data_IF_285999583808
#
_entry.id   IF_285999583808
#
_cell.length_a   1.000
_cell.length_b   1.000
_cell.length_c   1.000
_cell.angle_alpha   90.00
_cell.angle_beta   90.00
_cell.angle_gamma   90.00
#
_symmetry.space_group_name_H-M   'P 1'
#
loop_
_entity.id
_entity.type
_entity.pdbx_description
1 polymer ?
#
# COMPACT_ATOMS: atom_id res chain seq x y z
N UNK A 1 12.95 -22.03 2.76
CA UNK A 1 14.04 -20.96 3.14
C UNK A 1 13.52 -19.65 3.05
N UNK A 2 12.66 -18.96 1.86
CA UNK A 2 12.34 -17.76 1.58
C UNK A 2 11.63 -17.28 2.61
N UNK A 3 10.83 -17.38 3.39
CA UNK A 3 9.91 -17.01 4.20
C UNK A 3 10.62 -16.83 5.26
N UNK A 4 11.35 -17.47 5.46
CA UNK A 4 12.45 -17.43 7.02
C UNK A 4 13.64 -16.08 6.60
N UNK A 5 14.11 -16.14 5.24
CA UNK A 5 14.91 -14.80 4.90
C UNK A 5 14.11 -13.87 5.15
N UNK A 6 12.57 -13.41 4.76
CA UNK A 6 11.60 -12.50 4.93
C UNK A 6 11.83 -11.95 6.41
N UNK A 7 11.77 -12.74 7.48
CA UNK A 7 12.06 -12.63 8.95
C UNK A 7 13.39 -12.33 9.14
N UNK A 8 14.22 -13.23 8.88
CA UNK A 8 15.68 -12.80 9.06
C UNK A 8 16.29 -11.19 8.25
N UNK A 9 14.99 -10.43 7.51
CA UNK A 9 15.89 -9.85 6.53
C UNK A 9 15.23 -8.40 7.46
N UNK A 10 14.34 -8.49 8.25
CA UNK A 10 13.84 -7.21 8.92
C UNK A 10 12.46 -6.64 8.01
N UNK A 11 12.01 -7.75 7.00
CA UNK A 11 10.98 -6.99 5.98
C UNK A 11 9.62 -7.58 7.03
N UNK A 12 9.53 -8.17 7.77
CA UNK A 12 8.60 -9.31 8.84
C UNK A 12 8.95 -8.58 10.13
N UNK A 13 8.92 -8.13 10.50
CA UNK A 13 8.99 -7.47 12.15
C UNK A 13 7.93 -7.42 12.61
N UNK A 14 7.96 -8.20 14.17
CA UNK A 14 7.17 -7.93 15.28
C UNK A 14 6.03 -6.86 15.35
N UNK A 15 6.71 -5.81 14.72
CA UNK A 15 5.79 -4.39 14.75
C UNK A 15 5.18 -4.72 13.66
N UNK A 16 5.04 -4.69 12.57
CA UNK A 16 4.52 -5.01 11.44
C UNK A 16 3.74 -5.54 11.66
N UNK A 17 3.46 -6.97 12.30
CA UNK A 17 2.42 -7.63 12.20
C UNK A 17 1.51 -7.53 13.52
N UNK A 18 1.99 -6.66 14.95
CA UNK A 18 1.12 -6.43 15.55
C UNK A 18 0.40 -5.50 15.71
N UNK A 19 1.08 -4.40 14.99
CA UNK A 19 0.38 -2.93 14.82
C UNK A 19 -0.88 -2.96 13.93
N UNK A 20 -1.14 -4.00 13.32
CA UNK A 20 -1.91 -3.91 11.90
C UNK A 20 -2.67 -5.45 12.42
N UNK A 21 -2.62 -6.22 12.86
CA UNK A 21 -3.44 -7.74 12.99
C UNK A 21 -3.39 -8.21 14.43
N UNK A 22 -4.12 -8.02 15.37
CA UNK A 22 -4.21 -8.09 16.70
C UNK A 22 -4.63 -9.92 16.77
N UNK A 23 -5.20 -10.53 15.59
CA UNK A 23 -5.60 -12.14 15.47
C UNK A 23 -4.76 -13.13 15.13
N UNK A 24 -3.68 -12.57 14.86
CA UNK A 24 -2.44 -14.17 14.38
C UNK A 24 -1.09 -13.61 14.72
N UNK A 25 -0.63 -14.05 16.05
CA UNK A 25 0.19 -14.24 16.23
C UNK A 25 1.76 -14.86 15.32
N UNK A 26 2.74 -13.74 15.26
CA UNK A 26 3.76 -13.81 14.14
C UNK A 26 4.38 -15.23 14.64
N UNK A 27 4.27 -15.79 15.74
CA UNK A 27 4.88 -16.84 16.61
C UNK A 27 4.33 -17.90 15.83
N UNK A 28 2.81 -18.21 15.94
CA UNK A 28 1.90 -19.55 15.45
C UNK A 28 2.19 -19.24 13.98
N UNK A 29 2.31 -18.55 12.98
CA UNK A 29 2.55 -18.92 11.71
C UNK A 29 3.88 -18.97 11.38
N UNK A 30 5.20 -18.05 11.75
CA UNK A 30 6.54 -18.45 12.18
C UNK A 30 6.79 -20.08 12.32
N UNK A 31 6.11 -20.61 13.78
CA UNK A 31 6.61 -22.02 14.14
C UNK A 31 5.39 -22.68 13.04
N UNK A 32 5.10 -22.56 12.60
CA UNK A 32 3.96 -23.54 11.62
C UNK A 32 4.62 -23.57 10.51
N UNK A 33 4.93 -22.89 9.92
CA UNK A 33 5.98 -22.17 8.89
C UNK A 33 7.39 -23.41 9.08
N UNK A 34 8.04 -23.12 10.06
CA UNK A 34 9.42 -23.63 10.23
C UNK A 34 9.05 -25.38 10.69
N UNK A 35 7.91 -25.66 11.22
CA UNK A 35 7.70 -27.05 10.94
C UNK A 35 7.55 -27.61 9.52
N UNK A 36 6.26 -26.97 8.58
CA UNK A 36 6.11 -27.58 7.47
C UNK A 36 7.78 -27.11 6.25
N UNK A 37 8.99 -26.66 6.84
CA UNK A 37 9.71 -26.01 5.99
C UNK A 37 11.06 -26.46 6.92
N UNK A 38 11.42 -27.63 7.35
CA UNK A 38 13.26 -27.80 8.63
C UNK A 38 14.16 -27.08 7.73
N UNK A 39 15.08 -26.29 8.28
CA UNK A 39 15.42 -25.57 7.14
C UNK A 39 16.79 -26.66 6.82
N UNK A 40 16.70 -26.68 5.93
CA UNK A 40 17.63 -27.48 4.70
C UNK A 40 19.41 -26.84 5.33
N UNK A 41 19.92 -28.13 6.19
CA UNK A 41 21.12 -27.71 6.29
C UNK A 41 21.79 -27.68 5.10
N UNK A 42 22.68 -26.47 5.05
CA UNK A 42 23.75 -26.00 3.41
C UNK A 42 24.62 -27.22 3.08
N UNK A 43 24.09 -28.44 2.11
CA UNK A 43 24.85 -28.41 1.07
C UNK A 43 25.17 -27.69 -0.01
N UNK A 44 26.87 -27.64 0.43
CA UNK A 44 27.65 -27.20 -1.28
C UNK A 44 26.81 -27.24 -2.22
N UNK A 45 26.80 -26.55 -3.40
CA UNK A 45 26.30 -26.80 -4.59
C UNK A 45 27.32 -27.43 -5.64
N UNK A 46 27.37 -28.59 -6.01
CA UNK A 46 28.07 -28.95 -7.24
C UNK A 46 27.11 -28.92 -8.40
N UNK A 47 27.51 -28.57 -9.51
CA UNK A 47 26.65 -27.93 -10.84
C UNK A 47 25.90 -29.15 -11.76
N UNK A 48 25.53 -30.15 -10.62
CA UNK A 48 24.03 -30.81 -11.52
C UNK A 48 22.87 -30.21 -11.87
N UNK A 49 22.30 -30.23 -12.88
CA UNK A 49 20.49 -30.06 -13.72
C UNK A 49 19.86 -30.28 -11.79
N UNK A 50 18.97 -29.36 -11.77
CA UNK A 50 17.98 -30.18 -10.93
C UNK A 50 17.34 -31.08 -11.19
N UNK A 51 17.28 -32.02 -10.25
CA UNK A 51 16.87 -33.47 -10.24
C UNK A 51 15.29 -33.23 -10.23
N UNK A 52 14.51 -34.27 -10.95
CA UNK A 52 13.27 -34.58 -11.33
C UNK A 52 12.45 -34.48 -10.24
N UNK A 53 13.00 -34.99 -9.06
CA UNK A 53 12.37 -35.71 -7.87
C UNK A 53 12.45 -33.88 -7.31
N UNK A 54 12.65 -32.79 -7.36
CA UNK A 54 12.80 -31.34 -6.85
C UNK A 54 11.81 -30.64 -6.75
N UNK A 55 11.44 -30.53 -8.23
CA UNK A 55 10.65 -29.81 -9.17
C UNK A 55 9.46 -30.23 -8.74
N UNK A 56 8.96 -32.25 -9.00
CA UNK A 56 7.96 -32.58 -8.40
C UNK A 56 7.71 -32.35 -6.54
N UNK A 57 8.65 -32.79 -6.03
CA UNK A 57 8.38 -32.26 -4.54
C UNK A 57 8.14 -30.69 -4.23
N UNK A 58 8.54 -29.47 -5.48
CA UNK A 58 8.41 -28.20 -5.20
C UNK A 58 6.50 -27.93 -5.46
N UNK A 59 6.30 -28.69 -6.11
CA UNK A 59 4.99 -28.64 -6.82
C UNK A 59 3.65 -29.21 -5.43
N UNK A 60 4.25 -30.67 -4.70
CA UNK A 60 3.44 -31.11 -3.87
C UNK A 60 3.16 -30.21 -3.09
N UNK A 61 4.60 -29.57 -2.25
CA UNK A 61 4.57 -28.78 -1.23
C UNK A 61 3.98 -27.35 -1.76
N UNK A 62 3.75 -26.97 -2.73
CA UNK A 62 3.01 -25.74 -3.10
C UNK A 62 1.86 -25.94 -2.96
N UNK A 63 1.30 -26.95 -3.32
CA UNK A 63 -0.27 -28.09 -3.29
C UNK A 63 -0.98 -27.91 -1.69
N UNK A 64 -0.07 -28.42 -1.16
CA UNK A 64 -0.44 -28.49 0.24
C UNK A 64 -0.21 -27.00 0.94
N UNK A 65 0.78 -26.13 0.72
CA UNK A 65 0.69 -25.30 1.47
C UNK A 65 -0.81 -24.45 1.35
N UNK A 66 -1.28 -23.83 -0.19
CA UNK A 66 -2.61 -23.26 -0.57
C UNK A 66 -3.29 -23.96 -0.23
N UNK A 67 -3.85 -24.76 -0.15
CA UNK A 67 -4.77 -26.44 0.33
C UNK A 67 -4.74 -26.05 2.02
N UNK A 68 -3.73 -26.25 2.57
CA UNK A 68 -4.07 -25.73 4.14
C UNK A 68 -4.44 -24.30 4.39
N UNK A 69 -3.67 -22.99 3.30
CA UNK A 69 -3.96 -22.10 3.82
C UNK A 69 -5.88 -21.67 3.40
N UNK A 70 -6.37 -22.06 2.53
CA UNK A 70 -7.59 -22.03 2.35
C UNK A 70 -8.97 -22.68 3.64
N UNK A 71 -7.89 -23.62 4.29
CA UNK A 71 -8.75 -24.23 4.74
C UNK A 71 -8.71 -23.66 6.50
N UNK A 72 -7.48 -22.30 6.30
CA UNK A 72 -7.91 -21.68 8.19
C UNK A 72 -8.97 -20.85 7.92
N UNK A 73 -9.82 -21.13 9.03
CA UNK A 73 -10.64 -20.28 9.64
C UNK A 73 -10.59 -18.66 9.22
N UNK A 74 -11.35 -18.09 9.22
CA UNK A 74 -12.52 -18.36 7.94
C UNK A 74 -12.39 -18.86 6.55
N UNK A 75 -12.69 -19.95 6.85
CA UNK A 75 -12.28 -20.79 5.59
C UNK A 75 -12.61 -19.89 4.13
N UNK A 76 -12.05 -20.07 3.14
CA UNK A 76 -11.76 -19.36 1.82
C UNK A 76 -12.25 -20.48 0.72
N UNK A 77 -13.20 -20.26 0.02
CA UNK A 77 -13.24 -20.95 -1.09
C UNK A 77 -12.79 -20.48 -2.11
N UNK A 78 -12.30 -21.28 -3.45
CA UNK A 78 -11.58 -20.93 -4.49
C UNK A 78 -12.20 -19.38 -5.60
N UNK A 79 -13.53 -20.10 -5.34
CA UNK A 79 -14.73 -19.12 -6.39
C UNK A 79 -14.54 -17.80 -5.48
N UNK A 80 -14.65 -17.29 -4.23
CA UNK A 80 -14.35 -16.59 -3.63
C UNK A 80 -12.88 -15.76 -3.74
N UNK A 81 -12.27 -16.12 -4.31
CA UNK A 81 -10.92 -15.18 -5.10
C UNK A 81 -10.91 -14.83 -6.66
N UNK A 82 -9.91 -13.85 -7.05
CA UNK A 82 -10.06 -13.83 -8.08
C UNK A 82 -9.31 -14.77 -9.39
N UNK A 83 -10.43 -14.63 -10.46
CA UNK A 83 -10.41 -15.64 -11.58
C UNK A 83 -8.68 -15.78 -11.95
N UNK A 84 -8.22 -14.98 -12.44
CA UNK A 84 -6.45 -15.69 -11.95
C UNK A 84 -5.90 -16.57 -11.19
N UNK A 85 -6.50 -16.55 -10.19
CA UNK A 85 -6.32 -17.71 -8.77
C UNK A 85 -7.08 -19.16 -8.96
N UNK A 86 -8.05 -18.94 -9.61
CA UNK A 86 -8.66 -20.25 -9.96
C UNK A 86 -8.37 -21.69 -10.99
N UNK A 87 -8.29 -22.46 -10.93
CA UNK A 87 -7.78 -23.23 -11.67
C UNK A 87 -6.24 -23.44 -10.27
N UNK A 88 -5.63 -23.12 -9.78
CA UNK A 88 -4.29 -22.57 -8.94
C UNK A 88 -3.89 -24.36 -8.79
N UNK A 89 -4.44 -25.22 -9.03
CA UNK A 89 -3.93 -26.66 -8.90
C UNK A 89 -3.22 -26.96 -9.93
N UNK A 90 -4.19 -27.19 -10.58
CA UNK A 90 -3.79 -27.38 -12.52
C UNK A 90 -2.74 -26.51 -12.87
N UNK A 91 -2.90 -25.15 -12.55
CA UNK A 91 -1.73 -24.25 -12.97
C UNK A 91 -0.02 -24.59 -12.34
N UNK A 92 -0.25 -24.89 -10.83
CA UNK A 92 1.18 -25.42 -10.19
C UNK A 92 1.43 -26.50 -10.86
N UNK A 93 0.77 -27.63 -11.08
CA UNK A 93 1.03 -28.74 -11.80
C UNK A 93 1.73 -28.70 -13.15
N UNK A 94 1.11 -27.69 -14.03
CA UNK A 94 1.72 -27.46 -15.38
C UNK A 94 3.41 -26.59 -15.61
N UNK A 95 3.21 -26.26 -14.32
CA UNK A 95 4.54 -24.75 -14.29
C UNK A 95 6.04 -25.93 -14.29
N UNK A 96 7.15 -25.44 -15.38
CA UNK A 96 8.18 -26.15 -15.33
C UNK A 96 9.42 -25.62 -14.72
N UNK A 97 9.17 -24.84 -13.50
CA UNK A 97 10.01 -23.93 -12.95
C UNK A 97 9.51 -23.66 -11.62
N UNK A 98 10.31 -23.88 -10.60
CA UNK A 98 10.96 -23.67 -9.26
C UNK A 98 10.37 -21.90 -9.04
N UNK A 99 11.01 -20.60 -9.60
CA UNK A 99 10.60 -19.64 -9.47
C UNK A 99 9.42 -19.12 -9.67
N UNK A 100 9.04 -20.13 -10.69
CA UNK A 100 7.37 -19.63 -10.93
C UNK A 100 6.66 -20.24 -10.12
N UNK A 101 6.92 -21.55 -9.67
CA UNK A 101 5.55 -22.03 -8.94
C UNK A 101 5.42 -21.45 -7.43
N UNK A 102 6.67 -20.96 -6.67
CA UNK A 102 6.77 -20.16 -5.37
C UNK A 102 6.17 -18.45 -6.01
N UNK A 103 6.82 -17.55 -7.50
CA UNK A 103 5.69 -16.67 -7.34
C UNK A 103 3.87 -16.93 -6.87
N UNK A 104 3.79 -17.94 -7.66
CA UNK A 104 2.26 -18.09 -7.53
C UNK A 104 1.69 -18.56 -6.30
N UNK A 105 2.11 -19.24 -5.89
CA UNK A 105 2.23 -19.12 -4.30
C UNK A 105 2.21 -18.42 -3.41
N UNK A 106 3.13 -17.60 -3.79
CA UNK A 106 3.23 -15.71 -2.97
C UNK A 106 2.20 -15.19 -2.85
N UNK A 107 1.68 -14.87 -4.16
CA UNK A 107 0.22 -14.53 -5.04
C UNK A 107 -1.29 -14.76 -4.65
N UNK A 108 -1.00 -16.41 -4.18
CA UNK A 108 -2.24 -17.37 -3.82
C UNK A 108 -2.55 -16.91 -2.25
N UNK A 109 -1.42 -17.00 -1.41
CA UNK A 109 -1.43 -16.34 -0.13
C UNK A 109 -1.48 -15.12 0.28
N UNK A 110 -1.11 -14.58 -0.42
CA UNK A 110 -2.07 -13.17 -0.17
C UNK A 110 -2.85 -12.90 -0.84
N UNK A 111 -3.31 -13.22 -1.95
CA UNK A 111 -4.89 -13.42 -2.01
C UNK A 111 -6.02 -14.04 -0.95
N UNK A 112 -5.20 -14.85 -0.62
CA UNK A 112 -6.22 -16.04 0.31
C UNK A 112 -6.05 -14.90 2.04
N UNK A 113 -4.72 -14.39 2.20
CA UNK A 113 -4.74 -13.94 3.65
C UNK A 113 -6.00 -12.10 3.30
N UNK A 114 -5.73 -11.76 2.33
CA UNK A 114 -6.66 -10.62 2.55
C UNK A 114 -8.50 -10.99 1.96
N UNK A 115 -8.70 -11.88 1.42
CA UNK A 115 -10.33 -12.59 1.20
C UNK A 115 -10.56 -12.83 3.22
N UNK A 116 -9.68 -13.83 3.49
CA UNK A 116 -10.41 -14.37 4.69
C UNK A 116 -10.24 -12.50 5.63
N UNK A 117 -9.32 -11.72 5.91
CA UNK A 117 -9.64 -10.55 6.74
C UNK A 117 -11.19 -9.57 6.19
N UNK A 118 -10.89 -10.17 4.42
CA UNK A 118 -12.78 -9.34 4.37
C UNK A 118 -13.68 -9.83 5.04
N UNK A 119 -13.57 -11.09 4.86
CA UNK A 119 -14.35 -11.97 5.53
C UNK A 119 -14.76 -11.73 7.50
N UNK A 120 -13.22 -11.66 7.92
CA UNK A 120 -13.44 -10.86 9.29
C UNK A 120 -13.57 -10.17 9.50
N UNK A 121 -13.97 -8.91 8.76
CA UNK A 121 -14.06 -7.54 8.97
C UNK A 121 -15.50 -7.78 8.39
N UNK A 122 -15.96 -8.20 7.36
CA UNK A 122 -17.87 -8.57 7.23
C UNK A 122 -18.49 -8.66 9.04
N UNK A 123 -17.98 -9.92 9.43
CA UNK A 123 -18.29 -10.47 10.58
C UNK A 123 -18.68 -9.34 11.30
N UNK A 124 -17.14 -8.89 11.62
CA UNK A 124 -16.81 -7.39 12.92
C UNK A 124 -18.16 -6.23 12.52
N UNK A 125 -18.37 -5.73 11.02
CA UNK A 125 -19.05 -4.76 11.09
C UNK A 125 -20.57 -5.34 11.25
N UNK A 126 -20.67 -6.56 10.80
CA UNK A 126 -22.27 -6.86 11.10
C UNK A 126 -22.52 -7.15 12.49
N UNK A 127 -21.94 -7.69 13.31
CA UNK A 127 -21.64 -7.52 15.08
C UNK A 127 -22.17 -6.34 15.42
N UNK A 128 -20.93 -5.52 15.00
CA UNK A 128 -21.34 -3.79 15.48
C UNK A 128 -22.06 -3.09 15.54
N UNK A 129 -22.89 -3.17 14.13
CA UNK A 129 -24.01 -3.07 13.41
C UNK A 129 -25.35 -3.07 14.34
N UNK A 130 -25.03 -4.58 14.87
CA UNK A 130 -26.25 -4.71 15.78
C UNK A 130 -26.34 -4.15 16.80
N UNK A 131 -25.20 -4.34 17.54
CA UNK A 131 -24.63 -3.96 18.76
C UNK A 131 -25.29 -2.32 18.98
N UNK A 132 -24.77 -1.45 17.93
CA UNK A 132 -25.16 -0.37 17.99
C UNK A 132 -26.76 0.48 18.10
N UNK A 133 -27.43 -0.50 17.91
CA UNK A 133 -29.07 -0.22 17.79
C UNK A 133 -29.58 -0.05 19.47
N UNK A 134 -28.65 -0.56 20.13
CA UNK A 134 -29.60 -0.68 21.83
C UNK A 134 -28.50 0.19 22.39
N UNK A 135 -27.13 0.87 22.32
CA UNK A 135 -26.61 1.57 22.56
C UNK A 135 -26.80 3.29 22.86
N UNK A 136 -26.28 4.07 23.81
CA UNK A 136 -26.49 5.19 23.68
C UNK A 136 -25.40 6.15 23.66
N UNK A 137 -25.40 7.24 24.06
CA UNK A 137 -23.94 8.29 24.65
C UNK A 137 -22.87 7.67 24.43
N UNK A 138 -21.94 7.38 25.47
CA UNK A 138 -20.30 6.58 24.98
C UNK A 138 -20.10 5.51 25.10
N UNK A 139 -20.96 4.30 24.80
CA UNK A 139 -20.89 3.31 24.05
C UNK A 139 -21.28 3.24 22.81
N UNK A 140 -21.99 4.12 22.18
CA UNK A 140 -22.20 3.95 21.20
C UNK A 140 -21.00 4.75 20.31
N UNK A 141 -20.54 5.72 20.83
CA UNK A 141 -19.57 6.64 20.35
C UNK A 141 -18.36 5.40 20.01
N UNK A 142 -18.49 4.82 21.13
CA UNK A 142 -17.07 3.76 21.17
C UNK A 142 -17.19 2.67 19.97
N UNK A 143 -18.74 2.30 20.31
CA UNK A 143 -19.25 1.05 18.74
C UNK A 143 -18.93 1.74 17.20
N UNK A 144 -19.21 3.54 17.20
CA UNK A 144 -18.75 3.69 16.05
C UNK A 144 -17.58 3.69 16.01
N UNK A 145 -16.61 4.15 16.65
CA UNK A 145 -15.35 4.23 16.30
C UNK A 145 -14.76 2.82 15.69
N UNK A 146 -14.96 2.04 16.50
CA UNK A 146 -14.63 0.40 16.60
C UNK A 146 -15.19 0.04 14.55
N UNK A 147 -16.31 0.40 14.59
CA UNK A 147 -16.58 0.20 13.05
C UNK A 147 -15.98 1.18 11.76
N UNK A 148 -15.41 2.91 12.35
CA UNK A 148 -14.83 2.91 11.51
C UNK A 148 -14.12 2.96 11.17
N UNK A 149 -13.00 2.04 11.93
CA UNK A 149 -11.61 1.27 11.46
C UNK A 149 -11.64 0.25 10.03
N UNK A 150 -13.11 0.22 9.63
CA UNK A 150 -13.70 -0.36 8.80
C UNK A 150 -14.00 0.09 7.62
N UNK A 151 -14.12 2.02 7.64
CA UNK A 151 -14.56 2.97 7.32
C UNK A 151 -14.27 2.76 5.18
N UNK A 152 -13.58 1.78 4.93
CA UNK A 152 -12.87 2.08 3.60
C UNK A 152 -13.13 0.57 2.80
N UNK A 153 -13.56 -0.12 3.78
CA UNK A 153 -13.91 -1.81 3.05
C UNK A 153 -15.43 -1.90 2.54
N UNK A 154 -15.34 -2.88 1.95
CA UNK A 154 -16.46 -3.42 1.22
C UNK A 154 -18.14 -3.45 2.53
N UNK A 155 -17.43 -4.33 3.75
CA UNK A 155 -18.62 -4.71 4.23
C UNK A 155 -19.26 -3.21 5.23
N UNK A 156 -18.30 -1.88 5.14
CA UNK A 156 -18.57 -0.93 5.66
C UNK A 156 -19.71 0.14 4.73
N UNK A 157 -19.27 -0.11 3.39
CA UNK A 157 -20.05 0.05 2.48
C UNK A 157 -21.59 -0.07 2.57
N UNK A 158 -21.50 -1.69 2.36
CA UNK A 158 -22.83 -2.24 2.65
C UNK A 158 -23.52 -1.91 3.61
N UNK A 159 -23.32 -1.83 4.57
CA UNK A 159 -23.67 -1.33 5.94
C UNK A 159 -23.98 0.42 6.37
N UNK A 160 -23.56 1.03 5.60
CA UNK A 160 -23.58 2.63 4.98
C UNK A 160 -24.46 3.16 5.72
N UNK A 161 -26.22 2.86 5.10
CA UNK A 161 -27.01 3.63 5.63
C UNK A 161 -27.56 3.65 7.02
N UNK A 162 -27.54 2.22 7.87
CA UNK A 162 -27.48 1.94 9.30
C UNK A 162 -26.28 2.62 10.21
N UNK A 163 -25.24 2.50 9.95
CA UNK A 163 -23.93 3.41 10.28
C UNK A 163 -24.14 4.91 10.68
N UNK A 164 -24.14 5.14 9.49
CA UNK A 164 -24.74 6.32 9.30
C UNK A 164 -26.04 7.06 9.94
N UNK A 165 -27.43 6.05 9.95
CA UNK A 165 -28.16 6.13 10.69
C UNK A 165 -27.88 6.52 12.60
N UNK A 166 -27.13 5.47 12.84
CA UNK A 166 -26.26 5.56 14.57
C UNK A 166 -25.23 7.04 14.76
N UNK A 167 -24.75 7.19 13.36
CA UNK A 167 -23.61 8.75 13.56
C UNK A 167 -24.86 9.47 13.52
N UNK A 168 -25.24 9.77 12.89
CA UNK A 168 -26.62 10.76 13.57
C UNK A 168 -27.06 11.10 14.77
N UNK A 169 -27.70 9.88 14.96
CA UNK A 169 -28.22 9.91 16.26
C UNK A 169 -27.43 10.25 17.37
N UNK A 170 -26.12 9.70 17.34
CA UNK A 170 -24.98 9.87 18.41
C UNK A 170 -24.22 11.29 18.78
N UNK A 171 -24.73 12.45 17.11
CA UNK A 171 -24.74 13.78 17.01
C UNK A 171 -25.77 14.66 17.55
N UNK A 172 -26.47 14.08 17.43
CA UNK A 172 -28.07 14.87 17.86
C UNK A 172 -28.09 14.57 19.53
N UNK A 173 -27.66 13.70 20.08
CA UNK A 173 -27.81 13.34 21.86
C UNK A 173 -26.58 14.64 22.24
N UNK A 174 -25.52 14.33 21.92
CA UNK A 174 -24.35 15.10 22.05
C UNK A 174 -23.49 15.65 21.10
N UNK A 175 -23.93 16.87 20.18
CA UNK A 175 -23.07 16.90 19.33
C UNK A 175 -21.19 17.04 19.55
N UNK A 176 -21.07 17.64 20.32
CA UNK A 176 -19.65 18.52 21.02
C UNK A 176 -19.00 17.28 21.38
N UNK A 177 -19.89 16.12 22.40
CA UNK A 177 -19.15 14.78 22.36
C UNK A 177 -19.04 13.81 20.95
N UNK A 178 -19.80 13.96 20.16
CA UNK A 178 -19.26 13.23 19.01
C UNK A 178 -18.30 13.92 18.13
N UNK A 179 -18.46 15.24 18.28
CA UNK A 179 -17.67 16.00 17.20
C UNK A 179 -16.10 15.68 17.67
N UNK A 180 -15.62 15.65 19.37
CA UNK A 180 -14.27 15.43 19.96
C UNK A 180 -14.28 13.92 19.68
N UNK A 181 -15.00 13.03 20.06
CA UNK A 181 -15.07 12.32 20.87
C UNK A 181 -14.77 10.85 19.19
N UNK A 182 -15.74 11.49 18.35
CA UNK A 182 -15.45 10.42 16.94
C UNK A 182 -15.29 11.27 15.65
N UNK A 183 -16.08 12.01 15.55
CA UNK A 183 -15.65 12.43 14.64
C UNK A 183 -13.80 13.17 14.60
N UNK A 184 -13.57 14.18 15.28
CA UNK A 184 -12.15 14.59 14.52
C UNK A 184 -11.46 13.50 14.73
N UNK A 185 -11.34 12.51 15.72
CA UNK A 185 -10.37 11.44 16.13
C UNK A 185 -10.27 10.63 14.80
N UNK A 186 -11.60 10.42 14.30
CA UNK A 186 -11.40 9.08 13.62
C UNK A 186 -10.92 9.86 11.96
N UNK A 187 -11.05 11.63 11.84
CA UNK A 187 -10.53 11.93 10.21
C UNK A 187 -9.11 12.26 10.37
N UNK A 188 -8.71 12.21 11.97
CA UNK A 188 -7.18 12.01 11.87
C UNK A 188 -6.66 10.96 11.73
N UNK A 189 -7.28 9.61 12.26
CA UNK A 189 -6.60 8.47 11.69
C UNK A 189 -6.70 8.00 10.29
N UNK A 190 -8.24 8.39 9.92
CA UNK A 190 -8.17 8.45 8.42
C UNK A 190 -7.01 8.80 7.72
N UNK A 191 -6.52 10.44 8.12
CA UNK A 191 -5.64 11.01 7.62
C UNK A 191 -4.10 10.36 7.81
N UNK A 192 -3.99 9.41 9.10
CA UNK A 192 -2.70 8.85 9.31
C UNK A 192 -2.18 7.50 8.72
N UNK A 193 -3.72 6.85 8.38
CA UNK A 193 -3.68 5.95 7.64
C UNK A 193 -3.42 5.86 6.23
N UNK A 194 -3.69 7.07 5.51
CA UNK A 194 -3.61 7.56 4.45
C UNK A 194 -2.19 8.27 4.04
N UNK A 195 -1.57 8.04 5.40
CA UNK A 195 -0.45 9.06 4.66
C UNK A 195 -0.46 10.47 4.10
N UNK A 196 -2.12 11.25 4.73
CA UNK A 196 -1.53 12.73 4.63
C UNK A 196 -2.07 13.18 5.32
N UNK A 197 -0.80 14.56 5.01
CA UNK A 197 -0.88 15.63 6.42
C UNK A 197 -2.03 16.79 5.80
N UNK A 198 -2.20 16.75 6.75
CA UNK A 198 -3.50 18.61 6.93
C UNK A 198 -3.24 20.08 5.72
N UNK A 199 -1.45 19.73 5.90
CA UNK A 199 -1.46 20.82 4.67
C UNK A 199 -1.43 20.31 3.18
N UNK A 200 -1.82 18.78 3.14
CA UNK A 200 -1.58 18.41 1.84
C UNK A 200 -3.33 18.53 1.27
N UNK A 201 -4.17 18.49 2.21
CA UNK A 201 -5.51 18.41 1.92
C UNK A 201 -6.12 19.34 1.03
N UNK A 202 -6.91 19.41 0.17
CA UNK A 202 -7.38 19.89 -1.23
C UNK A 202 -8.19 21.08 -0.54
N UNK A 203 -8.36 22.33 -1.06
CA UNK A 203 -9.20 23.44 -0.26
C UNK A 203 -10.60 23.15 0.77
N UNK A 204 -10.97 22.49 -0.44
CA UNK A 204 -12.56 22.26 0.16
C UNK A 204 -12.86 21.63 1.35
N UNK A 205 -11.59 20.35 0.89
CA UNK A 205 -11.83 19.75 2.07
C UNK A 205 -11.27 20.18 3.79
N UNK A 206 -10.17 21.15 3.28
CA UNK A 206 -9.29 21.33 4.30
C UNK A 206 -10.36 22.54 5.10
N UNK A 207 -10.97 22.90 4.35
CA UNK A 207 -12.03 24.23 4.58
C UNK A 207 -13.42 23.66 5.67
N UNK A 208 -13.54 22.81 4.80
CA UNK A 208 -14.89 21.63 6.14
C UNK A 208 -14.13 21.17 7.34
N UNK A 209 -12.94 20.77 7.28
CA UNK A 209 -12.21 20.45 8.31
C UNK A 209 -11.80 21.21 9.01
N UNK A 210 -11.64 22.42 9.05
CA UNK A 210 -11.37 23.70 10.09
C UNK A 210 -12.73 24.07 10.54
N UNK A 211 -13.84 24.31 9.86
CA UNK A 211 -15.05 24.47 10.33
C UNK A 211 -15.42 23.03 11.11
N UNK A 212 -15.14 21.90 10.87
CA UNK A 212 -15.54 21.11 12.31
C UNK A 212 -14.43 20.80 13.44
N UNK A 213 -13.62 21.33 12.96
CA UNK A 213 -12.84 21.76 14.81
C UNK A 213 -13.08 22.83 15.34
N UNK A 214 -13.52 23.86 14.63
CA UNK A 214 -13.90 25.13 15.41
C UNK A 214 -15.65 25.24 15.71
N UNK A 215 -16.21 23.88 15.69
CA UNK A 215 -17.79 23.95 16.06
C UNK A 215 -18.32 24.56 15.44
N UNK A 216 -18.02 25.18 14.36
CA UNK A 216 -18.94 26.01 13.01
C UNK A 216 -20.07 25.08 12.78
N UNK A 217 -20.16 24.07 12.43
CA UNK A 217 -21.00 22.65 11.96
C UNK A 217 -21.46 21.89 13.12
N UNK A 218 -22.56 22.00 13.37
CA UNK A 218 -23.42 21.49 14.45
C UNK A 218 -24.62 19.82 13.89
N UNK A 219 -25.16 19.84 15.10
CA UNK A 219 -26.01 18.29 14.83
C UNK A 219 -25.85 17.69 13.54
N UNK A 220 -26.56 16.99 13.08
CA UNK A 220 -26.72 16.13 12.16
C UNK A 220 -25.36 16.45 11.02
N UNK A 221 -24.98 17.78 10.73
CA UNK A 221 -24.52 18.27 9.72
C UNK A 221 -23.16 17.87 10.04
N UNK A 222 -22.48 17.47 11.41
CA UNK A 222 -21.17 17.23 11.31
C UNK A 222 -21.11 15.39 11.33
N UNK A 223 -22.28 14.67 10.98
CA UNK A 223 -21.91 13.23 10.02
C UNK A 223 -21.37 13.49 8.84
N UNK A 224 -22.04 14.62 8.18
CA UNK A 224 -22.33 14.68 6.81
C UNK A 224 -20.74 15.53 6.26
N UNK A 225 -20.77 16.30 7.15
CA UNK A 225 -18.92 16.93 7.18
C UNK A 225 -17.88 15.97 7.20
N UNK A 226 -17.96 14.53 8.09
CA UNK A 226 -16.95 14.16 8.90
C UNK A 226 -16.68 13.04 7.63
N UNK A 227 -18.02 12.37 7.10
CA UNK A 227 -17.99 11.29 6.09
C UNK A 227 -17.48 12.00 4.58
N UNK A 228 -17.67 13.09 4.20
CA UNK A 228 -17.42 14.19 3.38
C UNK A 228 -15.58 14.03 2.88
N UNK A 229 -15.41 14.35 4.21
CA UNK A 229 -13.79 14.78 4.80
C UNK A 229 -12.77 12.94 4.69
N UNK A 230 -13.63 12.49 4.90
CA UNK A 230 -12.68 10.88 5.34
C UNK A 230 -12.90 10.47 4.02
N UNK A 231 -13.55 10.36 3.40
CA UNK A 231 -14.19 9.93 1.65
C UNK A 231 -12.48 10.50 0.82
N UNK A 232 -12.64 12.31 1.13
CA UNK A 232 -11.69 12.98 -0.01
C UNK A 232 -10.25 12.60 0.61
N UNK A 233 -9.58 12.71 1.73
CA UNK A 233 -8.57 11.44 2.45
C UNK A 233 -8.40 10.59 1.75
N UNK A 234 -9.38 9.66 2.05
CA UNK A 234 -9.00 8.16 1.42
C UNK A 234 -8.85 7.73 -0.23
N UNK A 235 -9.65 8.57 -0.60
CA UNK A 235 -9.46 8.91 -2.66
C UNK A 235 -7.63 9.40 -2.24
N UNK A 236 -7.69 10.27 -2.01
CA UNK A 236 -6.16 11.34 -2.08
C UNK A 236 -5.13 10.49 -1.45
N UNK A 237 -5.64 9.56 -0.78
CA UNK A 237 -4.49 8.38 -0.21
C UNK A 237 -4.25 7.39 -1.03
N UNK A 238 -5.56 6.90 -1.91
CA UNK A 238 -4.86 6.14 -3.53
C UNK A 238 -4.27 6.27 -3.86
N UNK A 239 -4.37 7.71 -4.46
CA UNK A 239 -3.97 8.14 -5.91
C UNK A 239 -2.58 8.55 -4.95
N UNK A 240 -1.97 8.98 -3.92
CA UNK A 240 -0.46 9.08 -3.84
C UNK A 240 -0.21 8.06 -3.29
N UNK A 241 -0.69 6.71 -3.18
CA UNK A 241 0.05 4.88 -3.26
C UNK A 241 0.11 5.31 -4.53
N UNK A 242 -0.56 5.29 -5.71
CA UNK A 242 -0.62 5.11 -6.85
C UNK A 242 0.49 5.52 -7.35
N UNK A 243 1.00 6.96 -7.31
CA UNK A 243 1.95 7.59 -7.66
C UNK A 243 3.18 7.35 -7.02
N UNK A 244 3.21 7.14 -5.74
CA UNK A 244 4.56 6.87 -5.47
C UNK A 244 4.68 5.08 -6.13
N UNK A 245 4.09 4.16 -6.31
CA UNK A 245 4.32 2.90 -7.22
C UNK A 245 4.72 3.68 -8.57
N UNK A 246 4.00 4.25 -9.30
CA UNK A 246 4.74 4.75 -10.38
C UNK A 246 6.11 5.42 -10.29
N UNK A 247 6.46 5.97 -9.65
CA UNK A 247 7.89 6.62 -9.55
C UNK A 247 8.98 5.49 -8.53
N UNK A 248 8.38 4.69 -8.25
CA UNK A 248 9.17 3.45 -7.42
C UNK A 248 9.45 2.21 -8.27
N UNK A 249 8.48 2.14 -9.48
CA UNK A 249 8.45 1.02 -10.68
C UNK A 249 9.86 1.66 -11.44
N UNK A 250 9.64 3.01 -11.85
CA UNK A 250 10.99 3.50 -13.01
C UNK A 250 12.21 3.03 -12.28
N UNK A 251 12.40 3.84 -10.58
CA UNK A 251 13.44 3.45 -9.99
C UNK A 251 13.81 2.46 -9.74
N UNK A 252 13.08 1.29 -9.44
CA UNK A 252 13.76 -0.26 -9.78
C UNK A 252 14.09 -0.45 -10.59
N UNK A 253 13.58 -0.46 -11.87
CA UNK A 253 13.91 -1.10 -13.33
C UNK A 253 14.99 -0.17 -13.58
N UNK A 254 15.59 0.87 -13.21
CA UNK A 254 16.53 1.30 -13.48
C UNK A 254 17.74 1.28 -12.45
N UNK A 255 17.64 0.72 -11.42
CA UNK A 255 18.42 0.24 -10.22
C UNK A 255 18.81 -1.18 -10.91
N UNK A 256 18.12 -2.01 -11.27
CA UNK A 256 18.12 -3.70 -11.45
C UNK A 256 18.38 -3.73 -10.04
N UNK A 257 17.84 -4.02 -8.49
CA UNK A 257 17.92 -4.54 -7.57
C UNK A 257 16.65 -5.67 -7.47
N UNK A 258 17.09 -6.52 -7.00
CA UNK A 258 16.04 -7.69 -7.02
C UNK A 258 15.41 -7.27 -5.79
N UNK A 259 16.04 -7.11 -4.74
CA UNK A 259 15.27 -6.99 -3.43
C UNK A 259 14.14 -5.70 -3.65
N UNK A 260 14.21 -4.61 -4.52
CA UNK A 260 13.32 -3.63 -4.54
C UNK A 260 12.26 -3.70 -4.95
N UNK A 261 12.79 -4.40 -6.16
CA UNK A 261 11.49 -4.64 -7.37
C UNK A 261 10.79 -6.43 -6.23
N UNK A 262 11.17 -7.27 -6.18
CA UNK A 262 10.60 -7.92 -5.11
C UNK A 262 9.84 -7.32 -3.94
N UNK A 263 9.81 -6.64 -3.37
CA UNK A 263 9.03 -5.63 -2.44
C UNK A 263 8.32 -4.71 -3.23
N UNK A 264 8.40 -4.12 -3.93
CA UNK A 264 7.54 -3.18 -4.50
C UNK A 264 6.45 -4.15 -5.17
N UNK A 265 6.48 -5.15 -5.83
CA UNK A 265 5.85 -6.12 -6.08
C UNK A 265 4.88 -6.88 -5.07
N UNK A 266 5.40 -7.11 -3.86
CA UNK A 266 4.42 -7.63 -2.99
C UNK A 266 3.32 -6.17 -2.16
N UNK A 267 3.93 -4.72 -2.64
CA UNK A 267 3.10 -3.85 -1.94
C UNK A 267 2.27 -3.91 -3.15
N UNK A 268 2.31 -3.96 -4.45
CA UNK A 268 1.28 -3.65 -5.33
C UNK A 268 0.28 -4.91 -5.20
N UNK A 269 0.60 -6.13 -4.99
CA UNK A 269 0.32 -7.16 -4.63
C UNK A 269 -0.91 -6.62 -3.52
N UNK A 270 -0.52 -6.61 -2.12
CA UNK A 270 -1.37 -6.41 -1.50
C UNK A 270 -2.14 -5.10 -1.28
N UNK A 271 -2.20 -4.24 -2.51
CA UNK A 271 -2.77 -2.84 -2.83
C UNK A 271 -4.27 -3.66 -4.17
N UNK A 272 -3.35 -4.21 -4.37
CA UNK A 272 -4.44 -4.83 -5.54
C UNK A 272 -5.58 -5.88 -5.03
N UNK A 273 -5.01 -6.48 -3.69
CA UNK A 273 -6.00 -7.29 -3.14
C UNK A 273 -6.40 -7.12 -1.84
N UNK A 274 -6.16 -5.96 -1.77
CA UNK A 274 -6.93 -4.83 -0.24
C UNK A 274 -8.06 -5.09 -0.78
N UNK A 275 -9.65 -5.14 0.64
CA UNK A 275 -10.85 -4.78 0.71
C UNK A 275 -10.98 -3.42 0.57
N UNK A 276 -10.55 -2.30 0.25
CA UNK A 276 -10.26 -1.04 0.31
C UNK A 276 -11.16 -0.46 -1.19
N UNK A 277 -12.90 0.38 -1.31
CA UNK A 277 -13.25 0.50 -1.64
C UNK A 277 -12.47 2.15 -2.36
N UNK A 278 -12.16 2.39 -2.12
CA UNK A 278 -11.13 3.87 -2.97
C UNK A 278 -9.82 3.23 -3.55
N UNK A 279 -9.38 2.16 -3.64
CA UNK A 279 -8.23 0.91 -4.48
C UNK A 279 -8.47 0.84 -5.34
N UNK A 280 -10.61 0.23 -5.75
CA UNK A 280 -10.73 -0.36 -6.67
C UNK A 280 -10.96 0.14 -8.19
N UNK A 281 -10.72 1.46 -8.12
CA UNK A 281 -10.58 2.19 -9.78
C UNK A 281 -9.37 2.40 -9.98
N UNK A 282 -8.51 2.22 -9.29
CA UNK A 282 -6.93 2.30 -9.03
C UNK A 282 -6.15 0.46 -9.07
N UNK A 283 -6.75 -0.50 -9.19
CA UNK A 283 -6.32 -1.47 -9.14
C UNK A 283 -6.02 -2.11 -11.11
N UNK A 284 -6.78 -1.58 -11.93
CA UNK A 284 -6.19 -1.65 -13.19
C UNK A 284 -4.99 -1.19 -13.63
N UNK A 285 -4.73 0.44 -13.11
CA UNK A 285 -3.12 1.04 -13.26
C UNK A 285 -2.22 0.01 -12.32
N UNK A 286 -2.43 -0.24 -11.24
CA UNK A 286 -1.06 -0.92 -10.42
C UNK A 286 -1.13 -2.37 -10.99
N UNK A 287 -2.17 -2.79 -11.37
CA UNK A 287 -2.03 -4.10 -12.25
C UNK A 287 -0.88 -3.66 -13.22
N UNK A 288 -0.99 -2.73 -14.30
CA UNK A 288 -0.20 -2.26 -15.67
C UNK A 288 1.56 -2.25 -14.73
N UNK A 289 1.41 -1.50 -13.54
CA UNK A 289 2.67 -0.82 -13.43
C UNK A 289 3.73 -2.46 -13.06
N UNK A 290 2.46 -3.77 -11.81
CA UNK A 290 2.62 -4.55 -11.72
C UNK A 290 3.48 -5.46 -12.52
N UNK A 291 2.52 -5.19 -13.84
CA UNK A 291 3.17 -6.31 -15.18
C UNK A 291 4.57 -5.73 -15.94
N UNK A 292 4.63 -4.74 -15.33
CA UNK A 292 6.37 -3.64 -16.10
C UNK A 292 7.01 -4.56 -15.26
N UNK A 293 7.43 -4.48 -13.79
CA UNK A 293 7.96 -5.49 -13.27
C UNK A 293 8.09 -6.93 -13.39
N UNK A 294 7.11 -7.36 -13.54
CA UNK A 294 7.18 -9.21 -14.32
C UNK A 294 7.83 -9.16 -15.11
N UNK A 295 8.10 -8.34 -16.66
CA UNK A 295 8.57 -8.41 -18.10
C UNK A 295 9.65 -7.82 -17.72
N UNK A 296 10.43 -7.30 -16.72
CA UNK A 296 11.65 -6.73 -16.55
C UNK A 296 12.99 -7.87 -17.16
N UNK A 297 12.56 -9.32 -16.66
CA UNK A 297 13.55 -10.05 -17.06
C UNK A 297 13.45 -10.19 -18.53
N UNK A 298 12.58 -10.38 -19.14
CA UNK A 298 12.35 -10.41 -20.72
C UNK A 298 12.86 -9.41 -21.41
N UNK A 299 13.09 -8.28 -20.79
CA UNK A 299 13.72 -7.26 -21.77
C UNK A 299 14.98 -7.36 -21.90
N UNK A 300 15.68 -7.50 -21.31
CA UNK A 300 17.14 -7.56 -20.86
C UNK A 300 18.33 -8.82 -21.46
N UNK A 301 17.51 -9.77 -22.21
CA UNK A 301 17.29 -10.69 -22.97
C UNK A 301 17.52 -10.43 -24.29
N UNK A 302 16.57 -9.42 -24.89
CA UNK A 302 16.25 -9.26 -26.05
C UNK A 302 16.80 -8.10 -26.91
N UNK A 303 17.36 -7.14 -26.05
CA UNK A 303 17.71 -6.05 -26.17
C UNK A 303 19.64 -6.09 -26.12
N UNK A 304 19.77 -6.70 -27.32
CA UNK A 304 21.16 -6.79 -27.81
C UNK A 304 20.77 -6.24 -29.07
N UNK A 305 19.61 -5.38 -29.78
CA UNK A 305 19.58 -4.18 -30.54
C UNK A 305 19.82 -3.19 -30.57
N UNK A 306 21.00 -2.22 -30.96
CA UNK A 306 21.30 -1.06 -31.14
C UNK A 306 20.75 -0.40 -31.32
N UNK A 307 19.91 0.57 -29.84
CA UNK A 307 19.41 1.97 -30.48
C UNK A 307 20.10 2.92 -30.22
N UNK A 308 19.77 3.81 -31.38
CA UNK A 308 20.67 4.65 -31.94
C UNK A 308 20.95 5.98 -30.89
N UNK A 309 21.59 6.28 -30.05
CA UNK A 309 21.47 7.60 -29.26
C UNK A 309 22.10 8.72 -30.45
N UNK A 310 21.01 8.99 -31.29
CA UNK A 310 20.95 10.57 -31.63
C UNK A 310 20.17 11.63 -31.62
N UNK A 311 19.58 11.26 -31.13
CA UNK A 311 18.39 12.86 -30.86
C UNK A 311 17.62 13.30 -29.65
N UNK A 312 18.51 13.03 -28.25
CA UNK A 312 18.41 13.64 -27.01
C UNK A 312 19.79 14.48 -26.50
N UNK A 313 19.81 15.68 -26.98
CA UNK A 313 20.73 16.99 -26.27
C UNK A 313 20.18 17.80 -27.80
N UNK A 314 20.04 18.68 -27.03
CA UNK A 314 20.07 20.32 -27.72
C UNK A 314 19.55 21.31 -26.38
N UNK A 315 18.43 20.77 -25.50
CA UNK A 315 18.15 21.72 -24.09
C UNK A 315 18.83 22.09 -23.55
N UNK A 316 19.48 20.79 -22.79
CA UNK A 316 20.47 20.61 -21.50
C UNK A 316 21.36 21.49 -21.57
N UNK A 317 21.68 21.18 -23.17
CA UNK A 317 22.98 21.96 -23.61
C UNK A 317 23.27 23.47 -23.74
N UNK A 318 21.50 24.10 -24.23
CA UNK A 318 21.43 25.33 -23.64
C UNK A 318 21.32 25.86 -22.64
N UNK A 319 20.62 25.08 -21.39
CA UNK A 319 20.63 25.49 -20.35
C UNK A 319 21.85 25.43 -19.56
N UNK A 320 22.85 25.01 -20.04
CA UNK A 320 24.36 24.70 -19.72
C UNK A 320 24.93 25.88 -19.96
N UNK A 321 24.83 26.84 -21.14
CA UNK A 321 25.24 27.71 -21.72
C UNK A 321 25.06 28.83 -21.03
N UNK A 322 23.57 29.24 -21.03
CA UNK A 322 22.94 30.42 -20.38
C UNK A 322 23.55 30.45 -18.91
N UNK A 323 24.03 29.08 -18.14
CA UNK A 323 24.29 29.48 -16.57
C UNK A 323 25.66 29.74 -16.65
N UNK A 324 26.57 29.48 -18.08
CA UNK A 324 27.64 30.04 -17.97
C UNK A 324 28.26 31.62 -18.30
N UNK A 325 27.40 31.80 -19.07
CA UNK A 325 26.87 33.32 -19.54
C UNK A 325 26.73 34.38 -18.28
N UNK A 326 25.58 33.86 -17.81
CA UNK A 326 25.27 34.61 -16.33
C UNK A 326 26.59 34.80 -15.40
N UNK A 327 26.85 33.58 -15.16
CA UNK A 327 28.52 33.55 -14.26
C UNK A 327 29.54 34.36 -14.81
N UNK A 328 29.72 34.66 -15.71
CA UNK A 328 30.87 35.02 -16.74
C UNK A 328 30.59 36.70 -16.42
N UNK A 329 29.13 36.99 -16.58
CA UNK A 329 28.39 38.67 -16.25
C UNK A 329 28.41 38.25 -14.79
N UNK A 330 28.50 38.04 -14.46
CA UNK A 330 28.62 38.14 -12.63
C UNK A 330 30.03 38.64 -12.31
N UNK A 331 30.95 37.51 -12.54
CA UNK A 331 32.15 37.89 -12.40
C UNK A 331 32.81 38.83 -13.19
N UNK A 332 32.38 39.72 -14.16
CA UNK A 332 32.86 40.54 -14.89
C UNK A 332 32.26 42.27 -14.16
N UNK A 333 30.71 42.03 -13.99
CA UNK A 333 30.59 42.91 -12.84
C UNK A 333 31.60 43.12 -11.81
N UNK A 334 31.75 42.29 -10.68
CA UNK A 334 32.35 42.50 -9.27
C UNK A 334 33.72 43.05 -9.92
N UNK A 335 34.31 42.56 -10.99
CA UNK A 335 35.49 43.30 -11.19
C UNK A 335 35.95 44.86 -11.46
N UNK A 336 34.57 44.99 -11.79
CA UNK A 336 34.44 46.49 -12.48
C UNK A 336 34.42 47.21 -11.23
N UNK A 337 33.31 46.88 -10.32
CA UNK A 337 32.87 47.56 -9.15
C UNK A 337 34.10 47.53 -7.88
N UNK A 338 34.84 46.56 -7.97
CA UNK A 338 36.35 46.98 -7.41
C UNK A 338 37.48 47.84 -7.61
N UNK A 339 37.60 48.23 -9.21
CA UNK A 339 37.80 49.45 -10.03
C UNK A 339 37.49 50.49 -9.20
N UNK A 340 36.17 50.72 -9.32
CA UNK A 340 35.28 52.03 -8.94
C UNK A 340 35.72 52.58 -7.60
N UNK A 341 35.77 51.25 -6.38
CA UNK A 341 36.30 51.76 -5.11
C UNK A 341 37.61 51.97 -4.79
N UNK A 342 38.93 51.58 -5.59
CA UNK A 342 39.93 51.73 -5.47
C UNK A 342 40.34 53.07 -6.11
N UNK A 343 39.81 53.62 -7.30
CA UNK A 343 39.52 55.20 -7.40
C UNK A 343 39.25 56.12 -6.46
N UNK A 344 38.48 55.89 -5.35
CA UNK A 344 38.02 56.41 -4.78
C UNK A 344 38.82 57.21 -3.19
N UNK A 345 39.76 56.41 -3.22
CA UNK A 345 40.50 56.17 -1.71
C UNK A 345 42.14 57.21 -2.27
N UNK A 346 42.19 57.43 -3.46
CA UNK A 346 43.33 58.41 -3.33
C UNK A 346 43.14 59.67 -3.91
N UNK A 347 41.98 60.33 -3.55
CA UNK A 347 41.13 61.41 -3.54
C UNK A 347 40.40 61.80 -1.98
N UNK A 348 41.34 62.09 -0.78
CA UNK A 348 40.83 62.54 0.02
C UNK A 348 42.24 62.37 1.45
#
# INVERSE_FOLDING_TARGET
MLFLSLIKSGLVNEDHIDSQRKFIKYEFLKNKLEEIYPQKKSSQSDGSPPSEDGLAQTKKNAIQTITAALNLEPAVKESELSSEFQGWNEKINNLDKEEIINDLVKKMLSAIGSKRREKQTSQKVNENVNDMKNKTGEELNEKIKENDEASDTRAYEEKKEEIQTQKKRSALEDPNKYRRNVAIPGIKETMAKNDIREDELDDETKRDWEKLKNGEIQGEEIVEKEIKIKQSISRQGAEKKVNFFRNEVEIALKSGKKERIEKLKMQMIEFINADNVFYESKKSEVRSLLSKLDNYKQQKNNSLEKFPWKVVVPVSLLAVMLIIIALVVIRKRKRISQITKTKTKTTN
#
